data_IF_335765337247
#
_entry.id   IF_335765337247
#
_cell.length_a   1.000
_cell.length_b   1.000
_cell.length_c   1.000
_cell.angle_alpha   90.00
_cell.angle_beta   90.00
_cell.angle_gamma   90.00
#
_symmetry.space_group_name_H-M   'P 1'
#
loop_
_entity.id
_entity.type
_entity.pdbx_description
1 polymer ?
#
# COMPACT_ATOMS: atom_id res chain seq x y z
N UNK A 1 6.44 -11.13 15.32
CA UNK A 1 6.32 -10.90 16.62
C UNK A 1 5.08 -10.42 17.17
N UNK A 2 4.78 -10.21 18.69
CA UNK A 2 3.63 -9.88 19.21
C UNK A 2 3.47 -8.09 18.97
N UNK A 3 1.93 -7.68 18.40
CA UNK A 3 1.86 -6.10 18.51
C UNK A 3 2.01 -5.89 19.98
N UNK A 4 3.04 -4.52 19.94
CA UNK A 4 3.12 -4.08 21.15
C UNK A 4 2.69 -2.78 21.12
N UNK A 5 1.66 -2.13 22.02
CA UNK A 5 1.05 -0.65 22.12
C UNK A 5 1.34 -0.24 23.02
N UNK A 6 2.53 0.98 23.25
CA UNK A 6 2.49 1.89 24.48
C UNK A 6 2.36 3.45 24.06
N UNK A 7 2.16 3.80 25.36
CA UNK A 7 1.71 5.31 24.94
C UNK A 7 3.34 5.89 24.84
N UNK A 8 2.77 7.16 24.37
CA UNK A 8 4.14 7.65 24.33
C UNK A 8 3.34 9.61 24.44
N UNK A 9 4.48 10.39 24.95
CA UNK A 9 3.84 11.87 25.07
C UNK A 9 4.23 12.91 23.62
N UNK A 10 2.98 13.34 23.35
CA UNK A 10 2.81 13.85 22.21
C UNK A 10 3.97 15.12 21.65
N UNK A 11 4.71 14.82 20.64
CA UNK A 11 5.19 15.68 20.26
C UNK A 11 5.23 16.35 18.44
N UNK A 12 5.68 17.70 18.52
CA UNK A 12 5.14 18.87 17.21
C UNK A 12 5.99 18.89 16.37
N UNK A 13 7.33 17.82 16.26
CA UNK A 13 7.84 18.18 15.40
C UNK A 13 7.94 18.00 13.64
N UNK A 14 6.87 16.88 13.48
CA UNK A 14 6.56 16.53 11.74
C UNK A 14 5.07 16.09 11.87
N UNK A 15 4.39 16.93 11.68
CA UNK A 15 3.20 16.22 11.56
C UNK A 15 2.45 16.83 9.97
N UNK A 16 2.00 15.87 8.84
CA UNK A 16 1.13 16.62 7.67
C UNK A 16 0.20 15.61 7.01
N UNK A 17 -0.99 16.59 7.32
CA UNK A 17 -2.49 16.51 7.09
C UNK A 17 -2.64 15.99 5.56
N UNK A 18 -1.75 16.37 4.85
CA UNK A 18 -1.53 15.99 3.33
C UNK A 18 -0.53 14.31 3.00
N UNK A 19 -0.79 13.42 3.35
CA UNK A 19 0.39 12.87 3.14
C UNK A 19 0.21 11.84 1.35
N UNK A 20 1.26 11.54 0.94
CA UNK A 20 1.12 11.00 -0.08
C UNK A 20 1.35 10.01 -0.08
N UNK A 21 0.00 8.93 -0.16
CA UNK A 21 0.42 7.04 -0.05
C UNK A 21 0.62 6.44 -1.37
N UNK A 22 1.54 5.95 -1.32
CA UNK A 22 1.61 4.71 -2.65
C UNK A 22 1.14 3.53 -2.73
N UNK A 23 0.54 3.16 -3.49
CA UNK A 23 -0.69 2.00 -3.67
C UNK A 23 0.39 1.52 -4.80
N UNK A 24 0.33 -0.29 -4.57
CA UNK A 24 0.75 -1.10 -5.99
C UNK A 24 -0.04 -2.31 -5.86
N UNK A 25 -0.29 -2.15 -7.13
CA UNK A 25 -1.26 -3.49 -7.67
C UNK A 25 -0.68 -4.31 -8.16
N UNK A 26 -0.73 -5.66 -7.69
CA UNK A 26 0.49 -6.69 -8.01
C UNK A 26 -0.22 -7.77 -9.13
N UNK A 27 0.19 -7.69 -10.01
CA UNK A 27 -0.17 -9.22 -11.24
C UNK A 27 -0.01 -10.30 -10.26
N UNK A 28 -0.25 -10.85 -9.42
CA UNK A 28 -0.29 -12.38 -8.10
C UNK A 28 -0.49 -12.96 -8.93
N UNK A 29 -0.21 -14.83 -8.32
CA UNK A 29 -0.67 -16.08 -8.59
C UNK A 29 -1.20 -16.32 -7.62
N UNK A 30 -2.09 -17.68 -7.65
CA UNK A 30 -2.56 -18.24 -6.36
C UNK A 30 -1.76 -18.00 -5.35
N UNK A 31 -0.68 -18.08 -4.96
CA UNK A 31 0.28 -18.51 -3.85
C UNK A 31 1.60 -17.23 -3.61
N UNK A 32 1.41 -16.76 -4.83
CA UNK A 32 2.55 -15.88 -4.70
C UNK A 32 2.10 -13.95 -4.94
N UNK A 33 2.48 -13.22 -4.27
CA UNK A 33 2.67 -11.72 -4.92
C UNK A 33 3.50 -11.13 -5.86
N UNK A 34 4.27 -11.84 -6.08
CA UNK A 34 5.68 -11.33 -7.34
C UNK A 34 4.89 -11.38 -8.87
N UNK A 35 5.22 -10.40 -9.33
CA UNK A 35 4.79 -10.45 -10.85
C UNK A 35 4.93 -9.18 -11.16
N UNK A 36 4.19 -8.22 -12.40
CA UNK A 36 3.98 -6.92 -12.49
C UNK A 36 3.73 -6.13 -11.72
N UNK A 37 3.87 -4.85 -11.45
CA UNK A 37 3.48 -4.03 -10.67
C UNK A 37 2.87 -2.88 -11.13
N UNK A 38 1.72 -2.33 -11.41
CA UNK A 38 1.07 -0.76 -11.62
C UNK A 38 0.99 0.02 -10.44
N UNK A 39 1.81 1.35 -10.46
CA UNK A 39 2.14 1.89 -8.90
C UNK A 39 1.13 3.46 -9.09
N UNK A 40 0.87 3.39 -7.91
CA UNK A 40 0.06 4.66 -7.89
C UNK A 40 -0.03 5.88 -7.00
N UNK A 41 -0.01 7.05 -7.24
CA UNK A 41 0.40 8.16 -5.93
C UNK A 41 -1.02 8.42 -5.41
N UNK A 42 -1.36 8.36 -4.57
CA UNK A 42 -2.90 8.91 -4.11
C UNK A 42 -2.54 10.37 -3.40
N UNK A 43 -2.98 11.31 -3.21
CA UNK A 43 -2.93 12.83 -1.99
C UNK A 43 -4.74 13.23 -1.84
N UNK A 44 -4.90 13.42 -1.12
CA UNK A 44 -5.49 14.02 -0.41
C UNK A 44 -6.99 12.80 0.12
N UNK A 45 -6.16 12.00 0.12
CA UNK A 45 -7.40 10.76 0.71
C UNK A 45 -6.14 10.16 2.01
N UNK A 46 -7.16 9.61 2.84
CA UNK A 46 -6.81 8.98 4.20
C UNK A 46 -6.09 6.88 3.86
N UNK A 47 -5.71 6.80 5.01
CA UNK A 47 -5.24 4.95 4.49
C UNK A 47 -6.62 4.52 4.06
N UNK A 48 -7.82 4.62 5.07
CA UNK A 48 -8.91 3.54 4.96
C UNK A 48 -9.63 4.31 3.39
N UNK A 49 -9.62 5.17 2.81
CA UNK A 49 -10.25 5.53 1.49
C UNK A 49 -9.26 5.14 0.80
N UNK A 50 -7.78 4.89 0.84
CA UNK A 50 -7.18 4.02 -0.08
C UNK A 50 -6.99 2.72 -0.10
N UNK A 51 -7.11 2.00 1.02
CA UNK A 51 -7.33 0.65 1.04
C UNK A 51 -8.88 0.37 0.03
N UNK A 52 -9.76 1.67 0.58
CA UNK A 52 -11.48 1.38 -0.27
C UNK A 52 -10.95 1.16 -1.93
N UNK A 53 -10.29 1.96 -2.17
CA UNK A 53 -9.82 2.25 -3.86
C UNK A 53 -8.97 1.02 -4.26
N UNK A 54 -8.34 1.02 -3.45
CA UNK A 54 -6.97 -0.15 -3.99
C UNK A 54 -7.92 -1.68 -3.80
N UNK A 55 -8.58 -1.96 -3.39
CA UNK A 55 -8.98 -3.10 -3.27
C UNK A 55 -10.47 -3.37 -4.06
N UNK A 56 -11.00 -2.05 -4.35
CA UNK A 56 -12.02 -2.16 -5.74
C UNK A 56 -11.26 -2.49 -6.99
N UNK A 57 -9.94 -1.75 -7.56
CA UNK A 57 -9.15 -2.05 -8.51
C UNK A 57 -8.55 -2.95 -8.04
N UNK A 58 -7.98 -3.85 -7.31
CA UNK A 58 -7.20 -5.30 -7.22
C UNK A 58 -8.44 -6.20 -7.59
N UNK A 59 -9.66 -5.93 -7.54
CA UNK A 59 -10.85 -6.81 -7.41
C UNK A 59 -10.31 -8.81 -6.30
N UNK A 60 -10.64 -9.62 -7.10
CA UNK A 60 -10.40 -11.08 -6.60
C UNK A 60 -9.17 -11.38 -7.26
N UNK A 61 -8.40 -11.06 -8.60
CA UNK A 61 -7.16 -11.13 -9.05
C UNK A 61 -6.23 -10.89 -8.41
N UNK A 62 -5.78 -9.16 -8.20
CA UNK A 62 -4.74 -8.67 -8.24
C UNK A 62 -4.51 -8.83 -6.63
N UNK A 63 -3.42 -8.55 -6.03
CA UNK A 63 -2.84 -7.97 -4.88
C UNK A 63 -2.67 -6.86 -4.83
N UNK A 64 -2.80 -5.91 -3.27
CA UNK A 64 -1.97 -4.16 -3.21
C UNK A 64 -1.31 -4.40 -2.16
N UNK A 65 -0.43 -3.31 -2.12
CA UNK A 65 0.12 -2.77 -0.98
C UNK A 65 0.15 -1.75 -0.98
N UNK A 66 0.23 -0.52 0.21
CA UNK A 66 0.23 0.50 0.17
C UNK A 66 1.43 1.11 1.51
N UNK A 67 1.98 2.42 0.76
CA UNK A 67 3.00 2.80 1.70
C UNK A 67 3.04 4.29 1.67
N UNK A 68 3.43 4.71 2.76
CA UNK A 68 3.46 6.48 2.79
C UNK A 68 4.86 6.95 2.26
N UNK A 69 4.73 7.41 1.18
CA UNK A 69 6.31 8.42 0.64
C UNK A 69 6.60 9.22 1.51
N UNK A 70 8.11 9.19 1.51
CA UNK A 70 8.60 10.07 2.50
C UNK A 70 9.78 10.92 1.72
N UNK A 71 9.44 12.01 1.39
CA UNK A 71 10.73 12.91 1.20
C UNK A 71 11.29 13.06 1.62
N UNK A 72 12.75 12.71 1.82
CA UNK A 72 13.79 13.18 2.78
C UNK A 72 14.50 14.56 1.87
N UNK A 73 14.08 15.69 2.53
CA UNK A 73 14.97 16.63 1.42
C UNK A 73 16.52 16.68 2.02
N UNK A 74 16.90 16.50 2.52
CA UNK A 74 18.71 16.24 3.28
C UNK A 74 19.10 15.27 2.33
N UNK A 75 18.56 14.28 2.26
CA UNK A 75 19.17 12.71 1.56
C UNK A 75 18.87 13.26 -0.28
N UNK A 76 17.68 14.28 -0.60
CA UNK A 76 17.45 14.59 -2.21
C UNK A 76 18.83 15.39 -2.65
N UNK A 77 19.20 16.59 -1.70
CA UNK A 77 20.20 17.50 -1.94
C UNK A 77 21.76 16.92 -1.55
N UNK A 78 21.79 15.58 -1.23
CA UNK A 78 23.13 14.96 -1.06
C UNK A 78 23.31 14.03 -2.23
N UNK A 79 21.92 13.52 -2.68
CA UNK A 79 22.04 12.52 -3.66
C UNK A 79 20.56 12.95 -4.60
N UNK A 80 20.43 13.44 -5.89
CA UNK A 80 19.44 13.70 -6.04
C UNK A 80 18.44 12.42 -7.15
N UNK A 81 17.20 12.61 -6.84
CA UNK A 81 16.63 11.49 -7.41
C UNK A 81 16.91 10.02 -6.27
N UNK A 82 17.35 10.54 -5.09
CA UNK A 82 16.98 9.26 -4.09
C UNK A 82 16.49 9.53 -2.71
N UNK A 83 16.40 11.01 -2.68
CA UNK A 83 15.99 11.59 -1.67
C UNK A 83 14.39 11.13 -0.83
N UNK A 84 13.82 10.18 -2.11
CA UNK A 84 12.31 9.31 -1.27
C UNK A 84 12.63 7.95 -1.13
N UNK A 85 12.00 7.63 -0.05
CA UNK A 85 11.67 6.79 0.65
C UNK A 85 10.05 6.16 0.93
N UNK A 86 10.50 4.85 1.34
CA UNK A 86 8.46 4.21 1.73
C UNK A 86 8.79 3.94 3.04
N UNK A 87 7.45 3.88 3.66
CA UNK A 87 7.13 3.41 4.50
C UNK A 87 5.26 2.26 4.59
N UNK A 88 6.51 1.00 4.64
CA UNK A 88 4.86 0.22 4.26
C UNK A 88 3.68 0.26 5.46
N UNK A 89 2.68 0.58 5.11
CA UNK A 89 1.75 1.06 6.22
C UNK A 89 0.41 -0.60 5.80
N UNK A 90 0.23 -0.87 4.22
CA UNK A 90 -0.63 -2.37 4.38
C UNK A 90 0.39 -3.34 2.98
N UNK A 91 0.85 -4.32 3.31
CA UNK A 91 1.29 -5.30 2.73
C UNK A 91 2.98 -5.07 2.79
N UNK A 92 3.54 -5.33 1.71
CA UNK A 92 4.92 -4.80 1.10
C UNK A 92 4.99 -4.84 -0.05
N UNK A 93 6.49 -5.17 -0.83
CA UNK A 93 7.05 -5.39 -1.84
C UNK A 93 6.22 -6.42 -2.44
N UNK A 94 5.59 -6.74 -3.53
CA UNK A 94 5.22 -7.92 -4.39
C UNK A 94 6.68 -9.37 -4.10
N UNK A 95 8.09 -8.76 -4.68
CA UNK A 95 9.29 -9.41 -4.79
C UNK A 95 10.23 -9.67 -4.03
N UNK A 96 9.82 -9.05 -2.48
CA UNK A 96 10.24 -9.72 -1.18
C UNK A 96 10.38 -11.34 -0.80
N UNK A 97 10.89 -11.60 -0.66
CA UNK A 97 11.17 -12.90 -0.67
C UNK A 97 10.98 -13.76 0.69
N UNK A 98 9.98 -14.11 0.46
CA UNK A 98 8.84 -14.92 1.97
C UNK A 98 9.23 -16.55 2.03
N UNK A 99 10.63 -16.85 1.24
CA UNK A 99 10.55 -18.40 1.33
C UNK A 99 11.98 -18.79 2.33
N UNK A 100 12.56 -17.41 2.75
CA UNK A 100 13.79 -17.92 4.18
C UNK A 100 12.89 -17.73 5.77
N UNK A 101 13.59 -19.00 6.10
CA UNK A 101 12.87 -19.01 7.49
C UNK A 101 13.00 -17.67 8.32
N UNK A 102 14.02 -17.37 8.13
CA UNK A 102 14.08 -15.56 8.59
C UNK A 102 13.15 -14.72 8.29
N UNK A 103 12.77 -14.68 7.22
CA UNK A 103 11.39 -13.72 6.65
C UNK A 103 9.98 -14.05 7.52
N UNK A 104 9.72 -14.95 8.46
CA UNK A 104 8.06 -15.61 8.89
C UNK A 104 7.44 -14.54 8.97
N UNK A 105 7.74 -13.18 9.36
CA UNK A 105 7.08 -12.15 9.17
C UNK A 105 6.15 -11.60 7.69
N UNK A 106 7.07 -11.60 6.91
CA UNK A 106 6.95 -11.08 5.72
C UNK A 106 6.03 -12.01 4.87
N UNK A 107 6.43 -13.51 5.57
CA UNK A 107 5.21 -14.55 5.13
C UNK A 107 3.72 -14.58 4.96
N UNK A 108 3.86 -13.58 6.66
CA UNK A 108 2.68 -13.63 6.68
C UNK A 108 1.64 -12.31 6.31
N UNK A 109 2.49 -11.44 6.24
CA UNK A 109 2.33 -9.94 5.28
C UNK A 109 1.66 -10.81 3.92
N UNK A 110 2.39 -11.46 3.20
CA UNK A 110 2.10 -11.96 1.93
C UNK A 110 1.02 -12.60 2.20
N UNK A 111 1.05 -13.98 3.43
CA UNK A 111 -0.37 -14.45 2.95
C UNK A 111 -1.73 -13.72 3.27
N UNK A 112 -1.50 -12.53 3.96
CA UNK A 112 -2.99 -11.42 4.37
C UNK A 112 -3.00 -11.26 3.03
N UNK A 113 -2.14 -10.40 2.28
CA UNK A 113 -2.17 -9.87 0.91
C UNK A 113 -2.91 -10.52 0.04
N UNK A 114 -2.89 -12.48 -0.17
CA UNK A 114 -2.92 -13.04 -0.75
C UNK A 114 -4.88 -13.04 -0.14
N UNK A 115 -4.58 -13.09 0.85
CA UNK A 115 -6.93 -13.88 1.34
C UNK A 115 -7.60 -12.33 1.24
N UNK A 116 -6.77 -10.85 1.21
CA UNK A 116 -7.43 -10.06 1.23
C UNK A 116 -8.40 -9.81 -0.49
N UNK A 117 -7.77 -10.61 -1.55
CA UNK A 117 -8.68 -11.17 -2.30
C UNK A 117 -9.96 -11.64 -2.60
N UNK A 118 -10.49 -12.46 -1.45
CA UNK A 118 -11.41 -13.07 -1.17
C UNK A 118 -12.28 -12.14 0.17
N UNK A 119 -11.49 -11.46 1.14
CA UNK A 119 -12.00 -11.70 2.24
C UNK A 119 -11.55 -9.97 2.35
N UNK A 120 -12.04 -8.79 1.47
CA UNK A 120 -11.62 -7.51 1.60
C UNK A 120 -11.77 -6.96 2.76
N UNK A 121 -11.19 -5.60 3.15
CA UNK A 121 -11.69 -4.95 4.45
C UNK A 121 -12.85 -4.15 4.44
N UNK A 122 -13.99 -4.37 5.77
CA UNK A 122 -14.63 -3.98 5.85
C UNK A 122 -14.93 -2.35 5.96
N UNK A 123 -15.28 -1.32 5.49
CA UNK A 123 -15.15 0.18 6.03
C UNK A 123 -16.62 0.47 5.97
N UNK A 124 -16.59 1.48 7.00
CA UNK A 124 -17.72 2.18 7.15
C UNK A 124 -18.18 3.20 5.69
N UNK A 125 -19.01 3.63 5.80
CA UNK A 125 -19.77 4.27 4.06
C UNK A 125 -18.85 5.73 4.56
N UNK A 126 -18.67 6.41 5.09
CA UNK A 126 -17.97 7.63 5.42
C UNK A 126 -16.24 7.68 5.05
N UNK A 127 -15.70 5.99 5.65
CA UNK A 127 -14.27 6.00 4.89
C UNK A 127 -14.18 5.58 3.55
N UNK A 128 -14.94 5.40 2.84
CA UNK A 128 -14.59 5.18 1.11
C UNK A 128 -14.48 5.91 0.53
N UNK A 129 -13.73 5.82 -0.79
CA UNK A 129 -13.55 6.95 -1.08
C UNK A 129 -14.42 7.24 -2.21
N UNK A 130 -14.61 9.07 -2.25
CA UNK A 130 -15.56 9.50 -2.74
C UNK A 130 -15.95 9.08 -4.45
N UNK A 131 -17.02 9.20 -5.10
CA UNK A 131 -17.41 9.26 -6.16
C UNK A 131 -16.80 10.26 -7.35
N UNK A 132 -16.41 9.29 -8.21
CA UNK A 132 -15.47 10.21 -9.11
C UNK A 132 -14.46 10.31 -9.48
N UNK A 133 -13.51 9.29 -8.47
CA UNK A 133 -11.94 9.22 -8.43
C UNK A 133 -11.97 8.11 -9.29
N UNK A 134 -10.47 8.74 -10.12
CA UNK A 134 -10.42 7.48 -10.93
C UNK A 134 -10.35 6.00 -11.17
N UNK A 135 -10.72 5.06 -12.24
CA UNK A 135 -11.39 3.55 -11.77
C UNK A 135 -10.27 2.89 -12.87
N UNK A 136 -8.93 2.85 -13.10
CA UNK A 136 -8.43 2.91 -14.33
C UNK A 136 -8.81 1.82 -14.93
N UNK A 137 -8.91 0.65 -13.92
CA UNK A 137 -9.07 -1.32 -14.70
C UNK A 137 -10.33 -0.91 -15.24
N UNK A 138 -12.03 -0.57 -14.50
CA UNK A 138 -13.04 -0.72 -14.68
C UNK A 138 -13.31 0.49 -15.55
N UNK A 139 -12.94 1.24 -15.41
CA UNK A 139 -13.57 3.11 -16.59
C UNK A 139 -12.64 3.22 -18.12
N UNK A 140 -12.04 1.80 -17.97
CA UNK A 140 -11.25 1.39 -19.18
C UNK A 140 -10.41 2.14 -20.16
N UNK A 141 -9.49 3.18 -18.92
CA UNK A 141 -8.25 3.79 -19.41
C UNK A 141 -6.93 3.13 -19.06
N UNK A 142 -7.01 2.19 -18.42
CA UNK A 142 -5.89 1.23 -18.25
C UNK A 142 -6.20 -0.60 -18.50
N UNK A 143 -5.50 -1.66 -18.80
CA UNK A 143 -5.37 -2.73 -19.08
C UNK A 143 -4.78 -3.33 -18.38
N UNK A 144 -5.47 -4.46 -17.34
CA UNK A 144 -4.56 -5.37 -16.42
C UNK A 144 -3.84 -6.04 -17.12
N UNK A 145 -2.90 -5.41 -16.65
CA UNK A 145 -1.76 -6.80 -17.89
C UNK A 145 -1.04 -7.97 -17.52
#
# INVERSE_FOLDING_TARGET
MPVQIVRVPERHSWEDHGPRLRVYLHGSSESSTSGWADTYDVTGADVLQVIDWAQKQAGDTLTYAIALGWDDTEAEKLNPGRGRGLVWLVGMDGNDNTTDPVCAEEAEVQRRMLVRRSSPVALGRDDRVPPGVPDPYNDGSDSRQ
#
